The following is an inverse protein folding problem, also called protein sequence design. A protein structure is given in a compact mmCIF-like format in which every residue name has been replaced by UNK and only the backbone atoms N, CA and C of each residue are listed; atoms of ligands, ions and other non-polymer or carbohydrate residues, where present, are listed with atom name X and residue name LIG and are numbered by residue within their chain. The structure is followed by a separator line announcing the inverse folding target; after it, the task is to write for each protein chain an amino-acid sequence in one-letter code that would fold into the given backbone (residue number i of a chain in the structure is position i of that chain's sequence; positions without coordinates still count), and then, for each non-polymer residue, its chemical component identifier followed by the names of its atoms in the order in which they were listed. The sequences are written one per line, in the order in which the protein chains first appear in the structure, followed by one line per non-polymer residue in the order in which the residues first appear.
data_IF_811609620919
#
_entry.id   IF_811609620919
#
_cell.length_a   1.000
_cell.length_b   1.000
_cell.length_c   1.000
_cell.angle_alpha   90.00
_cell.angle_beta   90.00
_cell.angle_gamma   90.00
#
_symmetry.space_group_name_H-M   'P 1'
#
loop_
_entity.id
_entity.type
_entity.pdbx_description
1 polymer ?
#
# COMPACT_ATOMS: atom_id res chain seq x y z
N UNK A 1 7.84 35.21 7.95
CA UNK A 1 7.85 34.26 6.14
C UNK A 1 7.39 33.18 6.65
N UNK A 2 6.07 32.33 6.91
CA UNK A 2 6.12 31.09 6.95
C UNK A 2 5.52 30.27 5.59
N UNK A 3 6.61 30.02 4.78
CA UNK A 3 6.48 29.03 3.49
C UNK A 3 5.06 28.31 3.81
N UNK A 4 3.83 28.71 2.90
CA UNK A 4 2.66 28.35 3.24
C UNK A 4 3.06 26.97 2.26
N UNK A 5 3.18 25.87 2.38
CA UNK A 5 3.03 24.57 1.71
C UNK A 5 1.41 24.70 1.79
N UNK A 6 1.36 25.14 0.44
CA UNK A 6 -0.57 25.26 0.13
C UNK A 6 -0.88 23.62 0.31
N UNK A 7 -1.09 22.84 1.13
CA UNK A 7 -1.45 21.79 1.46
C UNK A 7 -2.40 20.96 0.21
N UNK A 8 -2.03 20.38 -1.03
CA UNK A 8 -3.13 20.11 -1.85
C UNK A 8 -4.36 19.50 -1.26
N UNK A 9 -5.44 19.55 -1.56
CA UNK A 9 -6.51 19.51 -0.89
C UNK A 9 -7.10 17.88 -1.51
N UNK A 10 -6.22 17.29 -2.17
CA UNK A 10 -6.50 16.12 -2.77
C UNK A 10 -5.04 15.09 -2.53
N UNK A 11 -5.47 13.49 -2.07
CA UNK A 11 -4.30 13.05 -2.03
C UNK A 11 -3.28 13.11 -3.38
N UNK A 12 -2.13 12.52 -2.77
CA UNK A 12 -1.33 12.96 -3.59
C UNK A 12 -0.77 11.80 -4.34
N UNK A 13 -1.67 10.58 -3.90
CA UNK A 13 -1.06 9.52 -5.01
C UNK A 13 -1.89 9.05 -6.32
N UNK A 14 -3.92 10.06 -6.41
CA UNK A 14 -4.28 9.44 -6.97
C UNK A 14 -4.70 10.81 -7.69
N UNK A 15 -4.57 12.10 -7.03
CA UNK A 15 -5.66 13.27 -7.16
C UNK A 15 -6.87 13.24 -7.10
N UNK A 16 -7.48 12.73 -6.35
CA UNK A 16 -9.06 12.43 -6.80
C UNK A 16 -9.99 12.71 -5.50
N UNK A 17 -9.20 12.42 -3.97
CA UNK A 17 -10.10 12.26 -2.94
C UNK A 17 -9.42 13.05 -1.96
N UNK A 18 -9.68 13.15 -1.17
CA UNK A 18 -9.39 14.08 0.14
C UNK A 18 -8.31 12.89 0.79
N UNK A 19 -7.01 13.28 1.39
CA UNK A 19 -6.48 12.34 1.85
C UNK A 19 -6.63 12.08 3.41
N UNK A 20 -6.89 10.78 3.59
CA UNK A 20 -6.55 10.57 4.61
C UNK A 20 -6.08 8.88 5.00
N UNK A 21 -5.28 8.58 6.05
CA UNK A 21 -4.73 7.20 6.77
C UNK A 21 -5.46 6.11 6.05
N UNK A 22 -6.66 5.99 5.67
CA UNK A 22 -7.33 4.70 4.91
C UNK A 22 -7.40 4.74 3.58
N UNK A 23 -7.53 6.18 3.11
CA UNK A 23 -7.63 6.16 1.83
C UNK A 23 -5.94 6.14 1.23
N UNK A 24 -4.98 6.59 1.08
CA UNK A 24 -3.50 6.51 1.62
C UNK A 24 -3.51 4.84 1.23
N UNK A 25 -3.95 4.41 2.01
CA UNK A 25 -3.21 3.19 2.16
C UNK A 25 -4.61 1.73 1.41
N UNK A 26 -5.31 1.83 1.66
CA UNK A 26 -6.67 1.36 0.72
C UNK A 26 -7.61 1.39 -0.37
N UNK A 27 -8.46 2.93 0.48
CA UNK A 27 -8.89 3.73 -0.89
C UNK A 27 -8.56 4.47 -1.82
N UNK A 28 -7.34 4.83 -2.01
CA UNK A 28 -6.51 5.07 -3.13
C UNK A 28 -6.81 4.50 -4.24
N UNK A 29 -6.87 5.08 -5.76
CA UNK A 29 -7.26 4.23 -6.65
C UNK A 29 -5.78 3.94 -7.16
N UNK A 30 -4.74 4.10 -6.53
CA UNK A 30 -3.43 3.48 -6.67
C UNK A 30 -2.73 2.44 -5.65
N UNK A 31 -3.34 2.55 -4.68
CA UNK A 31 -3.58 1.56 -3.70
C UNK A 31 -4.10 0.28 -3.92
N UNK A 32 -5.34 0.91 -4.53
CA UNK A 32 -6.43 -0.17 -4.78
C UNK A 32 -5.74 -1.59 -5.82
N UNK A 33 -5.03 -0.66 -6.94
CA UNK A 33 -4.45 -1.18 -8.14
C UNK A 33 -3.17 -2.11 -7.62
N UNK A 34 -2.34 -2.01 -6.63
CA UNK A 34 -1.41 -1.95 -5.93
C UNK A 34 -1.47 -3.67 -5.14
N UNK A 35 -2.74 -3.31 -4.22
CA UNK A 35 -3.54 -4.61 -3.62
C UNK A 35 -3.85 -5.45 -4.67
N UNK A 36 -4.83 -4.77 -5.71
CA UNK A 36 -5.56 -6.23 -6.80
C UNK A 36 -4.27 -6.83 -7.10
N UNK A 37 -3.10 -6.20 -7.36
CA UNK A 37 -1.85 -6.61 -8.39
C UNK A 37 -1.55 -7.66 -7.43
N UNK A 38 -1.46 -7.50 -6.23
CA UNK A 38 -0.69 -8.24 -4.94
C UNK A 38 -1.56 -9.99 -4.85
N UNK A 39 -2.78 -9.37 -4.06
CA UNK A 39 -3.79 -10.49 -3.80
C UNK A 39 -4.44 -11.28 -4.98
N UNK A 40 -4.05 -10.96 -6.38
CA UNK A 40 -4.14 -11.62 -7.45
C UNK A 40 -2.35 -12.47 -7.52
N UNK A 41 -1.94 -12.22 -7.28
CA UNK A 41 -0.46 -13.01 -7.09
C UNK A 41 -0.37 -13.90 -6.04
N UNK A 42 -1.50 -13.55 -5.37
CA UNK A 42 -1.66 -14.57 -3.91
C UNK A 42 -2.52 -15.42 -4.05
N UNK A 43 -3.25 -15.47 -5.61
CA UNK A 43 -4.50 -16.52 -5.55
C UNK A 43 -5.90 -16.12 -4.48
N UNK A 44 -5.80 -14.69 -3.79
CA UNK A 44 -7.09 -14.30 -3.07
C UNK A 44 -7.68 -13.16 -4.28
N UNK A 45 -7.93 -12.51 -4.98
CA UNK A 45 -8.12 -11.27 -5.87
C UNK A 45 -9.73 -10.77 -5.73
N UNK A 46 -10.47 -11.91 -5.18
CA UNK A 46 -12.27 -11.60 -4.95
C UNK A 46 -12.16 -10.97 -3.44
N UNK A 47 -11.39 -10.54 -3.17
CA UNK A 47 -11.90 -9.83 -1.69
C UNK A 47 -11.49 -7.96 -2.02
N UNK A 48 -11.05 -7.65 -3.09
CA UNK A 48 -10.52 -6.32 -2.90
C UNK A 48 -11.68 -5.00 -2.89
N UNK A 49 -13.09 -5.73 -2.67
CA UNK A 49 -13.88 -4.50 -2.80
C UNK A 49 -14.80 -4.13 -1.34
N UNK A 50 -14.16 -4.01 -0.44
CA UNK A 50 -14.32 -3.28 0.93
C UNK A 50 -13.90 -1.52 0.63
N UNK A 51 -15.00 -0.90 0.10
CA UNK A 51 -14.64 0.37 -0.57
C UNK A 51 -14.56 1.12 0.74
N UNK A 52 -15.59 0.86 1.94
CA UNK A 52 -15.82 1.82 3.38
C UNK A 52 -15.04 0.73 4.60
N UNK A 53 -14.05 -0.10 4.63
CA UNK A 53 -13.11 -0.57 5.69
C UNK A 53 -11.88 0.74 5.93
N UNK A 54 -11.79 0.76 7.22
CA UNK A 54 -10.58 1.51 7.71
C UNK A 54 -9.34 0.72 7.38
N UNK A 55 -8.29 1.27 7.69
CA UNK A 55 -6.70 0.02 7.52
C UNK A 55 -6.79 -1.12 8.33
N UNK A 56 -6.99 -0.84 9.40
CA UNK A 56 -7.05 -2.05 10.38
C UNK A 56 -8.34 -3.19 10.36
N UNK A 57 -9.63 -2.69 9.44
CA UNK A 57 -10.55 -3.57 9.21
C UNK A 57 -10.29 -4.01 8.25
N UNK A 58 -9.09 -3.80 7.06
CA UNK A 58 -9.12 -3.54 5.76
C UNK A 58 -7.80 -4.94 5.93
N UNK A 59 -7.12 -4.92 6.67
CA UNK A 59 -5.84 -5.71 7.19
C UNK A 59 -6.94 -7.45 7.44
N UNK A 60 -7.72 -7.05 8.75
CA UNK A 60 -7.75 -7.93 9.53
C UNK A 60 -9.20 -9.06 8.26
N UNK A 61 -9.77 -8.59 7.45
CA UNK A 61 -10.33 -8.79 6.30
C UNK A 61 -10.07 -9.77 5.37
N UNK A 62 -8.74 -9.30 4.86
CA UNK A 62 -7.86 -9.79 4.18
C UNK A 62 -6.73 -10.29 4.82
N UNK A 63 -6.26 -10.63 5.94
CA UNK A 63 -5.39 -11.43 6.91
C UNK A 63 -6.45 -12.79 6.46
N UNK A 64 -7.71 -12.50 7.17
CA UNK A 64 -8.81 -13.87 6.77
C UNK A 64 -8.89 -14.73 5.57
N UNK A 65 -7.97 -14.45 4.62
CA UNK A 65 -7.99 -15.01 3.71
C UNK A 65 -7.05 -16.29 4.00
N UNK A 66 -6.15 -16.06 4.50
CA UNK A 66 -5.26 -17.18 4.94
C UNK A 66 -5.11 -17.85 5.96
N UNK A 67 -4.57 -19.14 6.24
CA UNK A 67 -4.14 -20.03 7.23
C UNK A 67 -2.95 -20.37 7.54
N UNK A 68 -2.93 -20.64 8.68
CA UNK A 68 -1.66 -21.03 9.30
C UNK A 68 -0.16 -20.00 9.02
N UNK A 69 0.92 -20.57 8.84
CA UNK A 69 2.46 -19.97 8.49
C UNK A 69 1.40 -18.60 7.21
N UNK A 70 1.32 -19.17 6.66
CA UNK A 70 0.45 -17.91 5.34
C UNK A 70 -0.26 -16.40 6.16
N UNK A 71 -0.86 -16.23 7.69
CA UNK A 71 -1.35 -15.13 7.98
C UNK A 71 -0.10 -14.68 8.59
N UNK A 72 0.72 -15.04 9.19
CA UNK A 72 2.02 -14.01 9.42
C UNK A 72 3.40 -13.67 8.43
N UNK A 73 3.50 -14.42 7.35
CA UNK A 73 3.70 -14.06 5.99
C UNK A 73 3.19 -12.51 5.56
N UNK A 74 1.64 -13.04 5.47
CA UNK A 74 0.35 -11.85 5.65
C UNK A 74 0.88 -10.33 6.05
N UNK A 75 0.91 -10.77 7.31
CA UNK A 75 1.43 -9.54 8.18
C UNK A 75 2.35 -8.67 7.70
N UNK A 76 3.98 -9.20 7.63
CA UNK A 76 4.88 -9.21 7.39
C UNK A 76 4.58 -8.25 5.91
N UNK A 77 3.97 -8.85 4.64
CA UNK A 77 4.18 -8.16 3.11
C UNK A 77 2.96 -7.10 3.45
N UNK A 78 1.60 -7.00 4.57
CA UNK A 78 0.67 -5.98 4.63
C UNK A 78 1.66 -4.61 5.43
N UNK A 79 2.56 -4.66 5.99
CA UNK A 79 3.37 -3.72 6.75
C UNK A 79 4.17 -3.33 5.51
N UNK A 80 5.06 -4.61 4.68
CA UNK A 80 6.01 -3.74 3.73
C UNK A 80 4.96 -2.80 2.85
N UNK A 81 3.85 -3.49 2.40
CA UNK A 81 2.63 -2.92 1.01
C UNK A 81 2.96 -1.07 1.76
N UNK A 82 1.89 -1.07 2.86
CA UNK A 82 1.70 -0.01 3.80
C UNK A 82 3.15 1.40 3.68
N UNK A 83 3.88 0.33 3.99
CA UNK A 83 5.17 1.07 4.30
C UNK A 83 5.58 1.61 2.83
N UNK A 84 5.72 1.46 1.90
CA UNK A 84 5.94 1.39 0.21
C UNK A 84 4.69 2.10 -0.32
N UNK A 85 3.62 2.60 0.22
CA UNK A 85 3.16 3.59 -0.27
C UNK A 85 2.99 4.94 0.66
N UNK A 86 3.16 4.91 1.61
CA UNK A 86 3.90 5.56 2.52
C UNK A 86 5.11 6.34 2.05
N UNK A 87 6.36 5.93 1.42
CA UNK A 87 7.32 5.94 1.07
C UNK A 87 6.99 7.08 -0.03
N UNK A 88 5.73 6.20 -1.04
CA UNK A 88 5.77 7.12 -2.50
C UNK A 88 4.75 7.91 -2.25
N UNK A 89 3.82 8.29 -1.51
CA UNK A 89 2.95 9.47 -1.21
C UNK A 89 4.13 10.58 -0.49
N UNK A 90 5.43 10.41 0.02
CA UNK A 90 6.30 10.91 0.40
C UNK A 90 7.38 11.64 -0.24
N UNK A 91 7.67 10.52 -1.45
CA UNK A 91 8.25 11.18 -2.63
C UNK A 91 8.02 11.68 -3.78
N UNK A 92 6.41 11.80 -3.32
CA UNK A 92 5.65 12.86 -4.53
C UNK A 92 5.71 14.28 -3.78
N UNK A 93 4.83 14.32 -2.60
CA UNK A 93 5.13 15.54 -1.95
C UNK A 93 6.34 16.18 -1.67
N UNK A 94 7.25 15.61 -1.81
CA UNK A 94 8.54 16.33 -1.55
C UNK A 94 9.91 16.22 -2.80
N UNK A 95 9.54 15.63 -3.81
CA UNK A 95 10.19 15.46 -4.87
C UNK A 95 9.58 15.77 -6.20
N UNK A 96 7.78 15.57 -6.17
CA UNK A 96 7.20 15.37 -7.37
C UNK A 96 7.51 14.35 -8.85
N UNK A 97 7.93 13.15 -7.94
CA UNK A 97 8.39 12.09 -8.61
C UNK A 97 7.04 11.23 -8.52
N UNK A 98 6.32 10.42 -10.04
CA UNK A 98 5.20 9.72 -9.92
C UNK A 98 6.00 8.39 -9.87
N UNK A 99 5.91 7.39 -9.46
CA UNK A 99 5.83 5.43 -9.67
C UNK A 99 5.09 5.13 -9.95
N UNK A 100 4.98 4.56 -11.11
CA UNK A 100 3.72 3.15 -11.63
C UNK A 100 3.55 2.26 -10.61
N UNK A 101 2.24 1.70 -10.69
CA UNK A 101 2.30 0.89 -9.52
C UNK A 101 3.09 -0.53 -9.80
N UNK A 102 3.76 -0.55 -11.19
CA UNK A 102 4.51 -1.81 -11.52
C UNK A 102 6.29 -1.23 -11.08
N UNK A 103 6.61 -0.50 -11.43
CA UNK A 103 7.72 0.20 -10.87
C UNK A 103 7.62 -0.45 -8.96
N UNK A 104 6.55 0.12 -8.27
CA UNK A 104 6.76 -0.05 -6.73
C UNK A 104 6.11 -1.67 -6.38
N UNK A 105 5.64 -2.27 -7.57
CA UNK A 105 5.83 -3.62 -7.33
C UNK A 105 6.78 -4.31 -7.73
N UNK A 106 7.68 -3.43 -8.30
CA UNK A 106 9.05 -4.12 -8.63
C UNK A 106 10.05 -3.93 -7.66
N UNK A 107 9.96 -2.47 -6.55
CA UNK A 107 10.83 -2.21 -5.70
C UNK A 107 10.64 -2.89 -4.36
N UNK A 108 8.77 -3.03 -4.06
CA UNK A 108 8.24 -4.53 -3.36
C UNK A 108 8.90 -5.45 -3.26
N UNK A 109 9.30 -6.31 -4.35
CA UNK A 109 9.89 -7.73 -4.67
C UNK A 109 11.19 -7.55 -4.20
N UNK A 110 11.88 -6.56 -4.60
CA UNK A 110 13.31 -6.68 -4.87
C UNK A 110 13.58 -6.25 -2.74
N UNK A 111 12.63 -5.42 -1.40
CA UNK A 111 12.92 -5.26 -0.33
C UNK A 111 12.32 -6.50 -0.53
N UNK A 112 11.48 -7.44 -0.43
CA UNK A 112 11.42 -8.74 0.46
C UNK A 112 12.23 -9.49 0.00
N UNK A 113 13.05 -9.66 -1.65
CA UNK A 113 14.22 -10.33 -1.61
C UNK A 113 15.58 -10.32 -0.55
N UNK A 114 15.84 -9.16 -0.37
CA UNK A 114 16.60 -8.51 0.56
C UNK A 114 16.20 -8.62 2.11
N UNK A 115 15.09 -8.79 2.88
CA UNK A 115 14.75 -9.27 3.94
C UNK A 115 14.74 -10.49 4.20
N UNK A 116 14.22 -11.53 2.92
CA UNK A 116 14.46 -13.02 2.92
C UNK A 116 16.34 -13.26 3.06
N UNK A 117 16.62 -12.46 2.14
CA UNK A 117 18.90 -12.37 2.42
C UNK A 117 19.18 -12.09 3.69
N UNK A 118 18.33 -11.36 4.30
CA UNK A 118 19.05 -10.82 5.67
C UNK A 118 18.86 -11.56 6.63
N UNK A 119 17.60 -12.60 6.44
CA UNK A 119 17.55 -13.70 7.44
C UNK A 119 16.01 -13.50 8.47
N UNK A 120 15.41 -12.48 7.50
CA UNK A 120 13.53 -12.27 8.41
C UNK A 120 12.96 -13.63 7.61
N UNK A 121 12.34 -14.31 8.79
CA UNK A 121 11.31 -15.60 8.83
C UNK A 121 10.02 -15.09 8.91
#
# INVERSE_FOLDING_TARGET
TRDGLEARPTCYLCDQEAETCDHIFVHCSYAKHLWWQILQALGVARASQANTLTLPEWWEHTRNLFTGTRKKGYDSLFTLVVWQLWKERNAQLFRSTEATVQQLLTSLKQEMELWIAAGAT
#
